data_IF_742281601153
#
_entry.id   IF_742281601153
#
_cell.length_a   1.000
_cell.length_b   1.000
_cell.length_c   1.000
_cell.angle_alpha   90.00
_cell.angle_beta   90.00
_cell.angle_gamma   90.00
#
_symmetry.space_group_name_H-M   'P 1'
#
loop_
_entity.id
_entity.type
_entity.pdbx_description
1 polymer ?
#
# COMPACT_ATOMS: atom_id res chain seq x y z
N UNK A 1 10.19 -35.16 -13.27
CA UNK A 1 10.01 -34.23 -13.79
C UNK A 1 11.25 -33.24 -13.50
N UNK A 2 12.14 -32.85 -14.74
CA UNK A 2 13.30 -32.19 -14.28
C UNK A 2 13.05 -30.35 -14.23
N UNK A 3 13.49 -30.15 -13.10
CA UNK A 3 13.19 -28.40 -12.73
C UNK A 3 14.41 -28.14 -13.58
N UNK A 4 14.18 -27.38 -14.38
CA UNK A 4 14.43 -26.35 -15.38
C UNK A 4 15.57 -25.25 -14.50
N UNK A 5 16.91 -24.70 -14.27
CA UNK A 5 17.58 -23.66 -14.39
C UNK A 5 16.38 -22.16 -14.49
N UNK A 6 15.68 -22.20 -15.22
CA UNK A 6 14.37 -21.25 -15.06
C UNK A 6 13.52 -21.19 -14.06
N UNK A 7 13.15 -22.17 -13.68
CA UNK A 7 12.37 -22.82 -12.19
C UNK A 7 13.05 -22.59 -11.09
N UNK A 8 14.17 -23.07 -11.16
CA UNK A 8 15.26 -22.51 -10.06
C UNK A 8 15.24 -20.92 -9.41
N UNK A 9 15.17 -19.82 -10.07
CA UNK A 9 15.18 -18.62 -9.70
C UNK A 9 13.73 -18.38 -9.36
N UNK A 10 12.73 -18.86 -9.41
CA UNK A 10 11.18 -18.61 -9.34
C UNK A 10 10.82 -18.97 -8.05
N UNK A 11 11.37 -20.52 -7.66
CA UNK A 11 11.17 -21.08 -6.39
C UNK A 11 10.92 -20.68 -4.81
N UNK A 12 12.15 -19.55 -4.71
CA UNK A 12 12.50 -18.81 -3.62
C UNK A 12 11.67 -17.64 -3.31
N UNK A 13 11.84 -16.50 -4.39
CA UNK A 13 10.75 -15.21 -4.07
C UNK A 13 9.35 -15.28 -4.85
N UNK A 14 8.87 -14.88 -3.87
CA UNK A 14 7.39 -14.42 -4.46
C UNK A 14 7.43 -13.46 -5.38
N UNK A 15 6.50 -13.41 -6.58
CA UNK A 15 6.84 -12.70 -7.95
C UNK A 15 6.10 -11.81 -6.70
N UNK A 16 6.54 -10.09 -7.28
CA UNK A 16 6.04 -8.72 -6.58
C UNK A 16 4.98 -8.66 -7.25
N UNK A 17 3.62 -8.25 -6.84
CA UNK A 17 2.76 -8.39 -7.84
C UNK A 17 2.72 -6.55 -8.64
N UNK A 18 2.12 -6.07 -9.52
CA UNK A 18 2.30 -4.46 -9.85
C UNK A 18 1.68 -3.79 -8.90
N UNK A 19 1.07 -4.36 -8.27
CA UNK A 19 0.34 -3.30 -7.04
C UNK A 19 1.21 -3.18 -5.98
N UNK A 20 1.95 -4.04 -5.63
CA UNK A 20 3.18 -4.25 -4.57
C UNK A 20 4.43 -3.01 -5.10
N UNK A 21 4.77 -3.70 -6.13
CA UNK A 21 5.50 -2.42 -7.16
C UNK A 21 5.46 -0.74 -6.78
N UNK A 22 3.92 -1.01 -7.14
CA UNK A 22 3.58 0.40 -7.45
C UNK A 22 3.77 1.32 -5.60
N UNK A 23 3.19 0.11 -4.53
CA UNK A 23 2.84 1.30 -3.32
C UNK A 23 4.60 1.31 -2.95
N UNK A 24 5.60 0.28 -3.46
CA UNK A 24 6.85 0.33 -2.85
C UNK A 24 6.98 2.09 -3.27
N UNK A 25 7.12 2.11 -4.79
CA UNK A 25 7.77 3.49 -5.50
C UNK A 25 7.09 4.54 -4.89
N UNK A 26 5.88 4.67 -4.22
CA UNK A 26 4.73 5.51 -3.66
C UNK A 26 5.41 5.52 -2.58
N UNK A 27 6.18 4.72 -1.47
CA UNK A 27 7.08 4.78 -0.13
C UNK A 27 8.29 5.85 -0.57
N UNK A 28 8.42 6.21 -1.76
CA UNK A 28 9.59 7.06 -1.99
C UNK A 28 9.61 8.02 -2.08
N UNK A 29 8.38 8.33 -3.18
CA UNK A 29 8.20 9.74 -3.95
C UNK A 29 7.54 10.23 -3.00
N UNK A 30 6.75 10.11 -2.37
CA UNK A 30 5.24 10.67 -1.35
C UNK A 30 5.75 11.04 -0.12
N UNK A 31 5.67 12.57 -0.07
CA UNK A 31 6.15 12.78 1.11
C UNK A 31 4.85 12.79 2.53
N UNK A 32 4.92 11.73 2.77
CA UNK A 32 3.55 10.96 3.61
C UNK A 32 3.36 11.86 4.70
N UNK A 33 4.66 12.26 5.34
CA UNK A 33 4.52 12.89 6.56
C UNK A 33 3.52 14.09 6.84
N UNK A 34 4.22 15.06 5.55
CA UNK A 34 3.65 16.20 4.84
C UNK A 34 2.21 16.20 4.43
N UNK A 35 2.05 15.21 3.51
CA UNK A 35 0.58 14.98 2.96
C UNK A 35 -0.50 14.62 4.03
N UNK A 36 -0.13 13.57 5.03
CA UNK A 36 -0.53 12.93 6.04
C UNK A 36 -1.18 14.40 6.99
N UNK A 37 -0.56 15.38 7.34
CA UNK A 37 -0.31 16.28 8.26
C UNK A 37 -1.45 16.95 7.50
N UNK A 38 -1.28 17.55 6.27
CA UNK A 38 -2.47 18.40 5.31
C UNK A 38 -3.93 17.84 5.49
N UNK A 39 -3.75 16.31 5.56
CA UNK A 39 -5.36 15.76 4.84
C UNK A 39 -5.72 15.62 6.84
N UNK A 40 -5.31 15.27 7.99
CA UNK A 40 -5.40 15.08 9.03
C UNK A 40 -6.91 16.07 9.86
N UNK A 41 -6.88 17.35 9.29
CA UNK A 41 -7.60 18.20 10.22
C UNK A 41 -8.84 17.60 9.48
N UNK A 42 -9.20 16.95 8.63
CA UNK A 42 -10.15 16.59 7.60
C UNK A 42 -10.78 15.21 7.83
N UNK A 43 -9.98 14.62 8.32
CA UNK A 43 -10.21 13.19 8.64
C UNK A 43 -11.32 13.07 9.41
N UNK A 44 -12.45 12.05 9.11
CA UNK A 44 -13.42 11.58 10.45
C UNK A 44 -12.84 11.77 11.65
N UNK A 45 -13.62 11.76 12.56
CA UNK A 45 -12.93 11.66 13.75
C UNK A 45 -13.56 10.30 14.36
N UNK A 46 -12.55 9.80 15.06
CA UNK A 46 -12.77 8.20 15.61
C UNK A 46 -13.64 8.27 16.91
N UNK A 47 -14.63 6.63 17.04
CA UNK A 47 -15.26 6.99 17.75
C UNK A 47 -16.51 7.44 17.96
N UNK A 48 -17.15 7.66 16.45
CA UNK A 48 -18.45 7.29 16.40
C UNK A 48 -19.34 6.00 15.97
N UNK A 49 -20.22 5.51 16.77
CA UNK A 49 -21.27 4.84 16.61
C UNK A 49 -20.86 3.87 15.17
N UNK A 50 -20.67 2.74 15.07
CA UNK A 50 -20.78 1.65 13.40
C UNK A 50 -19.39 1.82 13.59
N UNK A 51 -18.75 1.23 12.03
CA UNK A 51 -17.60 0.94 11.81
C UNK A 51 -16.64 1.97 12.07
N UNK A 52 -15.51 1.85 12.60
CA UNK A 52 -14.54 2.75 12.69
C UNK A 52 -13.69 3.16 11.32
N UNK A 53 -13.58 4.14 10.74
CA UNK A 53 -12.75 4.38 9.71
C UNK A 53 -11.43 4.13 9.53
N UNK A 54 -11.16 3.53 8.66
CA UNK A 54 -9.44 2.77 8.25
C UNK A 54 -8.48 4.31 8.69
N UNK A 55 -7.54 3.29 9.10
CA UNK A 55 -6.55 4.72 9.58
C UNK A 55 -5.93 5.45 8.23
N UNK A 56 -5.95 7.32 8.40
CA UNK A 56 -5.55 7.79 7.34
C UNK A 56 -4.88 7.51 5.91
N UNK A 57 -3.39 6.94 6.71
CA UNK A 57 -2.54 6.31 6.27
C UNK A 57 -3.05 5.33 5.37
N UNK A 58 -3.50 4.50 5.61
CA UNK A 58 -4.08 2.90 4.61
C UNK A 58 -4.71 3.62 4.09
N UNK A 59 -6.01 4.15 4.19
CA UNK A 59 -7.31 4.44 3.54
C UNK A 59 -6.52 5.47 2.21
N UNK A 60 -5.78 6.22 1.85
CA UNK A 60 -4.59 6.82 1.27
C UNK A 60 -4.03 6.16 0.42
N UNK A 61 -3.24 5.14 0.96
CA UNK A 61 -2.58 3.68 -0.15
C UNK A 61 -3.77 3.27 -1.04
N UNK A 62 -4.88 3.43 0.15
CA UNK A 62 -5.62 1.88 -1.06
C UNK A 62 -6.13 2.95 -2.34
N UNK A 63 -6.50 4.43 -2.17
CA UNK A 63 -7.13 5.15 -2.81
C UNK A 63 -6.32 5.66 -4.29
N UNK A 64 -4.88 5.44 -3.70
CA UNK A 64 -3.71 5.61 -4.78
C UNK A 64 -3.61 4.25 -5.85
N UNK A 65 -4.17 3.52 -5.07
CA UNK A 65 -3.94 1.93 -5.92
C UNK A 65 -5.04 1.68 -6.57
N UNK A 66 -6.45 2.38 -6.41
CA UNK A 66 -7.57 2.26 -7.50
C UNK A 66 -7.77 3.44 -8.45
N UNK A 67 -6.80 4.53 -8.22
CA UNK A 67 -7.20 5.24 -9.54
C UNK A 67 -5.86 4.69 -11.09
#
# INVERSE_FOLDING_TARGET
>A
MQLTFGDAEGLGKRKQTRREIFLAEMEQVVPWQQLLGLIAPHDPVLGRPGRQPYALATMLRIHLLQQ
#
